data_IF_109619311155
#
_entry.id   IF_109619311155
#
_cell.length_a   1.000
_cell.length_b   1.000
_cell.length_c   1.000
_cell.angle_alpha   90.00
_cell.angle_beta   90.00
_cell.angle_gamma   90.00
#
_symmetry.space_group_name_H-M   'P 1'
#
loop_
_entity.id
_entity.type
_entity.pdbx_description
1 polymer ?
#
# COMPACT_ATOMS: atom_id res chain seq x y z
N UNK A 1 3.01 -15.93 21.02
CA UNK A 1 3.51 -16.50 20.05
C UNK A 1 4.97 -15.59 19.72
N UNK A 2 5.80 -15.95 19.53
CA UNK A 2 6.90 -14.89 18.84
C UNK A 2 6.95 -14.84 17.34
N UNK A 3 6.59 -13.52 17.60
CA UNK A 3 5.68 -12.72 16.11
C UNK A 3 7.35 -11.99 15.67
N UNK A 4 8.02 -12.31 15.93
CA UNK A 4 9.52 -10.88 15.60
C UNK A 4 9.79 -11.31 13.99
N UNK A 5 9.59 -12.84 13.83
CA UNK A 5 10.03 -13.23 12.10
C UNK A 5 8.77 -12.69 11.52
N UNK A 6 7.07 -12.67 12.10
CA UNK A 6 6.26 -12.41 10.78
C UNK A 6 6.15 -11.06 11.01
N UNK A 7 6.65 -10.12 11.69
CA UNK A 7 6.88 -8.81 11.70
C UNK A 7 7.57 -8.33 10.78
N UNK A 8 8.72 -9.27 11.02
CA UNK A 8 10.46 -8.76 9.86
C UNK A 8 9.60 -9.30 8.45
N UNK A 9 8.74 -9.96 8.08
CA UNK A 9 8.38 -10.29 6.85
C UNK A 9 7.60 -9.08 6.05
N UNK A 10 6.47 -8.91 7.36
CA UNK A 10 5.71 -8.25 7.22
C UNK A 10 6.42 -6.53 7.07
N UNK A 11 7.42 -6.02 7.49
CA UNK A 11 7.98 -5.01 7.52
C UNK A 11 8.85 -5.10 5.73
N UNK A 12 9.60 -6.11 5.73
CA UNK A 12 9.98 -6.04 4.57
C UNK A 12 8.93 -5.94 3.03
N UNK A 13 7.68 -6.86 3.37
CA UNK A 13 6.53 -6.44 2.27
C UNK A 13 6.25 -5.05 2.14
N UNK A 14 6.43 -4.68 2.81
CA UNK A 14 5.95 -3.14 2.69
C UNK A 14 7.15 -2.24 2.03
N UNK A 15 8.30 -2.51 2.36
CA UNK A 15 9.38 -2.14 1.58
C UNK A 15 9.28 -2.64 0.18
N UNK A 16 8.90 -3.91 -0.20
CA UNK A 16 8.70 -4.21 -1.60
C UNK A 16 7.54 -3.23 -2.03
N UNK A 17 6.43 -3.24 -1.48
CA UNK A 17 5.52 -2.40 -1.90
C UNK A 17 5.54 -0.63 -2.19
N UNK A 18 6.74 -0.02 -1.50
CA UNK A 18 6.61 1.17 -1.60
C UNK A 18 8.15 0.73 -2.61
N UNK A 19 9.16 -0.09 -3.10
CA UNK A 19 9.80 -0.12 -3.90
C UNK A 19 9.50 0.21 -5.49
N UNK A 20 8.12 -1.32 -5.53
CA UNK A 20 7.74 -1.10 -6.68
C UNK A 20 6.51 0.14 -6.90
N UNK A 21 6.10 0.89 -6.13
CA UNK A 21 5.32 2.00 -6.37
C UNK A 21 6.55 2.84 -7.21
N UNK A 22 7.74 3.14 -6.52
CA UNK A 22 8.64 4.12 -6.98
C UNK A 22 9.22 3.64 -7.85
N UNK A 23 9.65 2.31 -8.25
CA UNK A 23 9.81 2.41 -10.00
C UNK A 23 8.90 2.19 -10.97
N UNK A 24 7.41 2.20 -10.09
CA UNK A 24 6.58 2.32 -11.39
C UNK A 24 6.58 4.05 -11.76
N UNK A 25 5.98 4.58 -10.36
CA UNK A 25 5.99 6.20 -10.65
C UNK A 25 6.94 6.98 -11.50
N UNK A 26 7.85 6.46 -11.52
CA UNK A 26 9.26 6.65 -12.34
C UNK A 26 9.11 6.70 -14.03
N UNK A 27 8.09 5.42 -14.30
CA UNK A 27 7.34 5.35 -15.28
C UNK A 27 7.20 6.89 -16.52
N UNK A 28 6.42 7.59 -15.41
CA UNK A 28 5.53 8.86 -15.54
C UNK A 28 4.52 8.71 -17.00
N UNK A 29 3.54 7.51 -16.47
CA UNK A 29 2.42 7.03 -16.82
C UNK A 29 0.86 6.44 -16.06
N UNK A 30 0.69 7.53 -15.62
CA UNK A 30 -0.26 7.30 -14.39
C UNK A 30 -1.29 6.53 -15.05
N UNK A 31 -1.40 6.38 -16.06
CA UNK A 31 -2.95 5.94 -16.55
C UNK A 31 -2.77 4.37 -17.33
N UNK A 32 -1.27 4.16 -17.17
CA UNK A 32 -1.08 2.74 -18.06
C UNK A 32 -1.46 1.48 -16.53
N UNK A 33 -1.90 0.55 -17.12
CA UNK A 33 -2.14 -0.36 -16.22
C UNK A 33 -0.78 -1.12 -15.78
N UNK A 34 -0.83 -1.49 -14.44
CA UNK A 34 0.12 -1.93 -13.37
C UNK A 34 0.59 -3.39 -14.30
N UNK A 35 -0.23 -4.30 -14.46
CA UNK A 35 0.60 -5.18 -14.98
C UNK A 35 0.98 -5.07 -16.41
N UNK A 36 0.41 -4.48 -17.33
CA UNK A 36 1.52 -3.93 -18.17
C UNK A 36 3.02 -3.60 -17.95
N UNK A 37 2.75 -2.76 -16.99
CA UNK A 37 4.39 -2.05 -16.85
C UNK A 37 5.36 -2.92 -16.01
N UNK A 38 4.63 -3.79 -15.67
CA UNK A 38 5.62 -5.40 -15.17
C UNK A 38 5.94 -5.82 -15.88
N UNK A 39 5.60 -6.29 -16.54
CA UNK A 39 5.82 -6.90 -17.68
C UNK A 39 6.74 -6.27 -18.62
N UNK A 40 7.07 -4.74 -18.65
CA UNK A 40 7.70 -4.15 -19.54
C UNK A 40 9.49 -3.86 -18.54
N UNK A 41 8.95 -4.06 -17.62
CA UNK A 41 10.46 -3.45 -16.44
C UNK A 41 10.93 -4.97 -15.91
N UNK A 42 12.02 -5.01 -16.14
CA UNK A 42 13.14 -6.28 -15.41
C UNK A 42 12.94 -6.37 -13.82
N UNK A 43 13.12 -5.37 -13.13
CA UNK A 43 13.30 -5.15 -11.88
C UNK A 43 11.47 -4.90 -10.93
N UNK A 44 10.77 -4.95 -11.69
CA UNK A 44 9.50 -4.94 -11.35
C UNK A 44 8.95 -6.79 -11.55
N UNK A 45 9.77 -7.58 -11.88
CA UNK A 45 9.48 -9.44 -12.13
C UNK A 45 9.89 -9.91 -10.78
N UNK A 46 10.74 -9.32 -9.80
CA UNK A 46 11.15 -10.22 -8.77
C UNK A 46 9.40 -9.19 -7.58
N UNK A 47 8.69 -8.33 -7.84
CA UNK A 47 7.29 -8.30 -6.81
C UNK A 47 6.28 -9.08 -7.83
N UNK A 48 6.45 -10.47 -7.08
CA UNK A 48 5.25 -11.58 -7.77
C UNK A 48 3.46 -11.16 -7.64
N UNK A 49 3.42 -10.39 -6.64
CA UNK A 49 2.56 -9.80 -5.86
C UNK A 49 1.82 -8.83 -6.86
N UNK A 50 2.59 -8.59 -8.05
CA UNK A 50 2.04 -7.51 -8.97
C UNK A 50 0.78 -7.96 -9.80
N UNK A 51 1.38 -9.33 -10.04
CA UNK A 51 0.64 -10.21 -11.04
C UNK A 51 -0.87 -10.56 -10.29
N UNK A 52 -1.57 -10.35 -8.92
CA UNK A 52 -2.51 -10.55 -8.58
C UNK A 52 -3.52 -9.48 -8.55
N UNK A 53 -3.20 -8.23 -8.95
CA UNK A 53 -3.40 -7.25 -9.24
C UNK A 53 -4.97 -6.99 -9.95
N UNK A 54 -5.83 -5.96 -10.00
CA UNK A 54 -6.56 -6.36 -11.51
C UNK A 54 -5.88 -5.65 -12.24
N UNK A 55 -6.57 -6.59 -13.52
CA UNK A 55 -5.27 -6.04 -14.79
C UNK A 55 -5.84 -4.53 -15.45
N UNK A 56 -6.68 -4.50 -15.00
CA UNK A 56 -7.04 -2.83 -15.24
C UNK A 56 -6.27 -1.51 -13.97
N UNK A 57 -6.32 -1.88 -13.19
CA UNK A 57 -5.72 -0.84 -12.18
C UNK A 57 -4.48 -0.34 -13.26
N UNK A 58 -4.65 0.83 -12.60
CA UNK A 58 -3.72 1.90 -13.01
C UNK A 58 -2.68 1.95 -12.15
N UNK A 59 -1.26 2.87 -12.68
CA UNK A 59 -0.56 2.73 -11.87
C UNK A 59 -0.94 4.05 -10.79
N UNK A 60 -1.46 5.10 -11.05
CA UNK A 60 -2.11 6.07 -10.26
C UNK A 60 -3.71 5.69 -9.13
N UNK A 61 -4.47 4.61 -9.42
CA UNK A 61 -4.96 3.71 -8.49
C UNK A 61 -4.24 3.38 -7.82
N UNK A 62 -3.44 2.36 -8.28
CA UNK A 62 -2.48 1.35 -7.64
C UNK A 62 -1.55 2.15 -6.50
N UNK A 63 -1.14 3.48 -6.79
CA UNK A 63 -0.54 4.42 -5.50
C UNK A 63 -1.22 4.50 -4.62
N UNK A 64 -2.68 5.18 -4.77
CA UNK A 64 -4.11 5.43 -3.71
C UNK A 64 -3.86 4.11 -3.01
N UNK A 65 -4.80 3.42 -3.88
CA UNK A 65 -4.64 1.90 -2.75
C UNK A 65 -3.97 1.47 -1.83
N UNK A 66 -2.67 1.29 -2.72
CA UNK A 66 -1.12 0.89 -1.94
C UNK A 66 -0.94 2.08 -0.64
N UNK A 67 -1.49 2.97 -0.53
CA UNK A 67 -1.01 4.33 0.55
C UNK A 67 -2.21 3.85 1.54
N UNK A 68 -3.43 3.81 1.18
CA UNK A 68 -4.83 3.07 2.07
C UNK A 68 -4.64 1.69 2.76
N UNK A 69 -4.03 0.54 2.11
CA UNK A 69 -3.61 0.01 2.35
C UNK A 69 -2.92 -0.35 3.38
N UNK A 70 -1.58 0.62 3.46
CA UNK A 70 -0.29 0.09 4.31
C UNK A 70 -0.21 0.99 5.68
N UNK A 71 -1.39 2.27 5.13
CA UNK A 71 -0.38 3.69 5.95
C UNK A 71 -0.78 3.52 7.60
N UNK A 72 -1.25 2.12 7.86
CA UNK A 72 -1.61 1.09 9.36
C UNK A 72 -0.05 0.83 10.05
N UNK A 73 0.55 0.43 8.82
CA UNK A 73 1.53 -0.81 8.78
C UNK A 73 2.21 -0.32 9.69
N UNK A 74 2.96 0.59 9.37
CA UNK A 74 4.32 1.22 10.66
C UNK A 74 3.70 0.92 11.58
N UNK A 75 2.66 1.44 12.12
CA UNK A 75 2.54 1.60 13.86
C UNK A 75 1.27 0.33 14.32
N UNK A 76 1.11 -0.32 13.40
CA UNK A 76 0.60 -1.62 14.10
C UNK A 76 1.74 -2.97 14.25
N UNK A 77 2.55 -2.78 13.30
CA UNK A 77 3.62 -4.11 13.45
C UNK A 77 4.77 -3.56 14.58
N UNK A 78 4.09 -2.23 15.12
CA UNK A 78 5.39 -1.87 16.08
C UNK A 78 4.63 -2.22 17.87
N UNK A 79 3.05 -2.36 17.94
CA UNK A 79 2.29 -2.55 18.85
C UNK A 79 2.74 -3.72 19.57
N UNK A 80 2.83 -4.07 20.84
CA UNK A 80 2.60 -4.83 21.67
C UNK A 80 2.20 -6.39 20.93
N UNK A 81 1.35 -6.45 20.57
CA UNK A 81 0.46 -7.39 20.71
C UNK A 81 -0.12 -7.46 18.82
N UNK A 82 0.15 -7.95 18.51
CA UNK A 82 0.13 -7.94 16.69
C UNK A 82 -1.35 -8.00 16.12
N UNK A 83 -1.69 -7.04 15.77
CA UNK A 83 -3.26 -6.63 15.31
C UNK A 83 -3.19 -7.86 14.07
N UNK A 84 -3.00 -8.73 13.27
CA UNK A 84 -3.30 -9.73 12.96
C UNK A 84 -4.79 -9.23 11.40
N UNK A 85 -5.61 -8.90 12.26
CA UNK A 85 -7.45 -8.70 11.11
C UNK A 85 -7.29 -7.54 10.91
N UNK A 86 -6.73 -5.98 11.86
CA UNK A 86 -6.16 -5.02 10.88
C UNK A 86 -5.40 -5.19 10.23
N UNK A 87 -4.17 -5.86 9.74
CA UNK A 87 -3.16 -5.66 9.25
C UNK A 87 -3.49 -6.23 7.40
N UNK A 88 -4.47 -7.56 7.59
CA UNK A 88 -4.32 -7.88 6.46
C UNK A 88 -6.03 -7.85 5.76
N UNK A 89 -6.79 -7.14 6.90
CA UNK A 89 -8.56 -6.52 6.21
C UNK A 89 -7.79 -5.19 5.61
N UNK A 90 -6.95 -4.34 6.07
CA UNK A 90 -6.74 -3.35 5.13
C UNK A 90 -6.48 -3.57 4.06
N UNK A 91 -5.53 -4.17 4.15
CA UNK A 91 -5.00 -5.14 2.44
C UNK A 91 -6.06 -5.37 1.52
N UNK A 92 -6.99 -6.49 2.24
CA UNK A 92 -8.23 -6.72 1.30
C UNK A 92 -9.09 -6.06 0.86
N UNK A 93 -9.79 -4.76 1.72
CA UNK A 93 -10.32 -3.63 1.37
C UNK A 93 -9.87 -2.92 0.58
N UNK A 94 -8.73 -2.25 0.93
CA UNK A 94 -8.16 -1.37 0.53
C UNK A 94 -7.18 -1.28 -1.33
N UNK A 95 -6.96 -2.47 -1.28
CA UNK A 95 -5.72 -2.70 -2.33
C UNK A 95 -6.70 -3.76 -3.40
N UNK A 96 -7.44 -4.91 -2.49
CA UNK A 96 -8.55 -6.09 -3.60
C UNK A 96 -9.81 -5.42 -3.39
N UNK A 97 -10.20 -4.66 -3.51
CA UNK A 97 -12.19 -4.50 -3.64
C UNK A 97 -12.34 -4.94 -4.85
N UNK A 98 -13.52 -5.96 -4.81
CA UNK A 98 -13.45 -6.22 -6.30
C UNK A 98 -13.07 -7.52 -6.77
N UNK A 99 -12.07 -7.94 -6.10
CA UNK A 99 -11.43 -8.71 -6.76
C UNK A 99 -10.96 -9.75 -5.66
N UNK A 100 -11.77 -10.76 -5.62
CA UNK A 100 -11.44 -12.09 -4.87
C UNK A 100 -10.46 -13.12 -5.23
N UNK A 101 -10.18 -12.83 -6.87
CA UNK A 101 -9.00 -13.75 -7.13
C UNK A 101 -7.75 -13.66 -7.13
N UNK A 102 -7.72 -11.87 -7.43
CA UNK A 102 -6.10 -11.61 -6.55
C UNK A 102 -5.89 -11.60 -5.03
N UNK A 103 -6.91 -11.52 -4.01
CA UNK A 103 -6.85 -11.42 -3.08
C UNK A 103 -6.38 -12.93 -2.99
N UNK A 104 -6.85 -13.83 -2.86
CA UNK A 104 -6.71 -15.59 -2.85
C UNK A 104 -5.04 -15.36 -3.34
N UNK A 105 -4.92 -14.85 -4.55
CA UNK A 105 -2.82 -15.22 -4.92
C UNK A 105 -2.48 -14.43 -4.04
N UNK A 106 -2.76 -13.32 -3.84
CA UNK A 106 -1.88 -12.26 -2.87
C UNK A 106 -1.91 -12.71 -1.51
N UNK A 107 -2.78 -13.84 -0.48
CA UNK A 107 -2.90 -14.23 0.62
C UNK A 107 -2.07 -15.91 0.18
N UNK A 108 -2.28 -16.26 -0.99
CA UNK A 108 -1.55 -17.33 -0.92
C UNK A 108 0.17 -17.00 -1.16
N UNK A 109 0.68 -16.49 -1.65
CA UNK A 109 1.94 -15.37 -1.56
C UNK A 109 2.33 -15.24 -0.35
N UNK A 110 1.70 -14.36 0.63
CA UNK A 110 2.47 -13.99 1.84
C UNK A 110 2.06 -15.18 2.69
N UNK A 111 1.22 -15.99 2.61
CA UNK A 111 0.93 -17.38 3.65
C UNK A 111 2.64 -18.22 3.23
N UNK A 112 3.13 -17.92 2.13
CA UNK A 112 4.41 -18.92 2.26
C UNK A 112 5.40 -18.29 3.21
N UNK A 113 5.46 -16.95 4.03
CA UNK A 113 6.31 -16.05 4.66
C UNK A 113 5.68 -16.37 6.31
N UNK A 114 4.19 -15.82 5.72
CA UNK A 114 3.73 -15.17 7.63
C UNK A 114 2.39 -15.68 7.46
N UNK A 115 2.49 -17.42 7.93
CA UNK A 115 1.21 -18.37 7.54
C UNK A 115 0.05 -17.89 8.24
N UNK A 116 -0.69 -16.88 8.76
CA UNK A 116 -1.67 -16.62 9.62
C UNK A 116 -2.23 -15.51 8.84
N UNK A 117 -1.50 -14.83 7.76
CA UNK A 117 -1.73 -13.49 6.87
C UNK A 117 -3.20 -13.76 6.40
N UNK A 118 -4.52 -13.09 6.76
CA UNK A 118 -5.35 -13.15 5.50
C UNK A 118 -6.79 -14.50 6.28
N UNK A 119 -6.06 -15.12 7.37
CA UNK A 119 -6.80 -16.15 7.79
C UNK A 119 -7.93 -15.39 8.89
N UNK A 120 -9.14 -15.96 8.59
CA UNK A 120 -10.06 -16.13 9.62
C UNK A 120 -11.05 -14.39 9.09
N UNK A 121 -10.52 -13.97 7.51
CA UNK A 121 -11.21 -12.78 7.49
C UNK A 121 -12.95 -13.11 6.44
N UNK A 122 -13.50 -12.55 6.59
CA UNK A 122 -15.21 -12.53 5.80
C UNK A 122 -14.46 -12.79 4.38
N UNK A 123 -15.40 -13.70 3.66
CA UNK A 123 -15.31 -13.68 2.10
C UNK A 123 -15.23 -12.94 1.60
N UNK A 124 -14.71 -12.47 0.21
CA UNK A 124 -14.93 -10.98 -0.54
C UNK A 124 -16.06 -11.54 -1.63
N UNK A 125 -16.97 -10.68 -1.56
CA UNK A 125 -18.09 -10.49 -2.45
C UNK A 125 -17.58 -9.80 -3.98
N UNK A 126 -17.97 -10.95 -5.20
CA UNK A 126 -17.37 -10.88 -6.57
C UNK A 126 -18.33 -9.11 -6.46
N UNK A 127 -17.22 -8.20 -6.90
CA UNK A 127 -17.80 -6.37 -7.44
C UNK A 127 -18.89 -7.00 -8.91
N UNK A 128 -20.23 -6.30 -8.28
CA UNK A 128 -20.78 -5.86 -9.49
C UNK A 128 -20.04 -4.65 -10.30
N UNK A 129 -19.22 -5.19 -11.06
CA UNK A 129 -18.78 -4.09 -12.24
C UNK A 129 -20.04 -3.21 -12.00
N UNK A 130 -19.62 -1.66 -11.77
CA UNK A 130 -20.64 -0.04 -11.73
C UNK A 130 -20.77 -0.35 -13.51
N UNK A 131 -22.19 -0.31 -14.05
CA UNK A 131 -21.85 -0.40 -14.82
C UNK A 131 -22.50 1.10 -15.66
N UNK A 132 -21.83 1.84 -16.21
CA UNK A 132 -22.27 3.44 -16.70
C UNK A 132 -23.19 4.05 -16.52
N UNK A 133 -23.57 4.88 -15.85
CA UNK A 133 -24.97 5.82 -15.64
C UNK A 133 -24.35 7.03 -16.84
N UNK A 134 -25.37 7.06 -17.77
CA UNK A 134 -25.49 8.23 -19.21
C UNK A 134 -25.32 9.13 -18.57
N UNK A 135 -24.77 9.77 -18.77
CA UNK A 135 -23.97 11.61 -19.29
C UNK A 135 -25.79 12.19 -18.87
N UNK A 136 -25.81 13.08 -18.46
CA UNK A 136 -26.87 13.90 -17.69
C UNK A 136 -26.31 15.47 -17.46
N UNK A 137 -25.97 16.35 -18.59
CA UNK A 137 -25.58 17.71 -18.59
C UNK A 137 -26.77 18.05 -17.17
N UNK A 138 -26.59 19.12 -16.75
CA UNK A 138 -26.70 20.68 -16.53
C UNK A 138 -26.07 21.74 -15.65
N UNK A 139 -25.33 22.52 -15.77
CA UNK A 139 -24.98 23.90 -15.46
C UNK A 139 -25.32 24.33 -14.61
N UNK A 140 -24.26 24.78 -13.37
CA UNK A 140 -24.34 26.14 -12.65
C UNK A 140 -23.02 26.04 -11.75
N UNK A 141 -22.07 26.64 -12.17
CA UNK A 141 -21.32 27.46 -11.19
C UNK A 141 -20.17 27.30 -9.79
N UNK A 142 -19.57 27.42 -10.11
CA UNK A 142 -18.20 27.42 -9.03
C UNK A 142 -18.08 28.78 -8.31
N UNK A 143 -18.79 29.13 -6.81
CA UNK A 143 -18.29 30.69 -6.49
C UNK A 143 -17.10 30.51 -5.60
N UNK A 144 -16.07 31.66 -5.90
CA UNK A 144 -15.11 32.30 -5.28
C UNK A 144 -14.87 31.67 -3.67
N UNK A 145 -13.74 31.20 -3.41
CA UNK A 145 -12.98 31.17 -2.10
C UNK A 145 -11.24 30.86 -1.89
N UNK A 146 -11.04 31.75 -2.26
CA UNK A 146 -9.55 32.64 -2.18
C UNK A 146 -9.24 32.43 -0.71
N UNK A 147 -8.65 31.69 -0.75
CA UNK A 147 -7.72 30.88 0.96
C UNK A 147 -6.34 31.54 0.30
N UNK A 148 -6.20 32.71 1.46
CA UNK A 148 -4.72 33.19 1.51
C UNK A 148 -3.44 32.58 1.81
N UNK A 149 -2.46 31.92 1.82
CA UNK A 149 -1.60 31.06 1.46
C UNK A 149 -1.15 31.33 2.45
N UNK A 150 -0.27 31.30 3.77
CA UNK A 150 0.74 31.42 4.42
C UNK A 150 2.03 30.76 4.22
N UNK A 151 3.28 31.08 4.27
CA UNK A 151 4.36 30.60 3.98
C UNK A 151 4.95 29.34 4.90
N UNK A 152 5.41 28.64 3.82
CA UNK A 152 6.37 27.55 4.22
C UNK A 152 7.38 27.83 5.06
N UNK A 153 6.97 27.07 6.87
CA UNK A 153 8.10 27.33 7.53
C UNK A 153 9.20 26.01 7.46
N UNK A 154 10.19 26.82 6.68
CA UNK A 154 11.22 26.25 6.15
C UNK A 154 12.04 24.95 7.57
N UNK A 155 12.27 23.92 6.78
CA UNK A 155 12.18 22.17 7.49
C UNK A 155 13.76 22.72 7.52
N UNK A 156 14.35 23.64 8.07
CA UNK A 156 15.99 23.25 8.54
C UNK A 156 15.76 23.97 10.26
N UNK A 157 15.84 22.48 11.03
CA UNK A 157 16.71 22.47 12.33
C UNK A 157 16.43 20.82 12.65
N UNK A 158 18.02 20.74 13.12
CA UNK A 158 18.71 19.51 13.46
C UNK A 158 17.67 18.82 14.53
N UNK A 159 17.41 17.75 13.80
CA UNK A 159 16.74 16.99 15.28
C UNK A 159 18.05 15.97 15.73
N UNK A 160 18.74 16.46 16.83
CA UNK A 160 19.61 16.20 18.02
C UNK A 160 18.51 14.75 18.60
N UNK A 161 19.18 13.44 17.87
CA UNK A 161 18.79 12.25 18.07
C UNK A 161 18.94 11.84 19.96
N UNK A 162 17.60 12.60 20.26
CA UNK A 162 17.59 12.53 21.92
C UNK A 162 16.78 11.67 21.92
N UNK A 163 16.00 10.73 21.42
CA UNK A 163 14.44 9.70 21.14
C UNK A 163 14.66 8.53 21.54
N UNK A 164 15.95 7.84 20.34
CA UNK A 164 16.03 6.48 20.14
C UNK A 164 16.92 5.35 21.12
N UNK A 165 16.73 4.51 21.39
CA UNK A 165 17.06 3.44 22.75
C UNK A 165 18.03 2.98 21.43
N UNK A 166 18.49 2.67 20.72
CA UNK A 166 19.30 1.97 19.79
C UNK A 166 20.80 2.65 20.29
N UNK A 167 21.70 1.41 20.51
CA UNK A 167 23.12 1.70 21.12
C UNK A 167 23.75 2.32 20.17
N UNK A 168 24.46 3.37 20.03
CA UNK A 168 24.82 4.27 18.81
C UNK A 168 26.11 3.07 18.04
N UNK A 169 26.59 3.00 16.48
CA UNK A 169 27.67 1.81 16.11
C UNK A 169 28.86 2.40 16.44
N UNK A 170 29.33 2.09 17.27
CA UNK A 170 30.93 2.03 17.66
C UNK A 170 30.89 2.60 19.35
N UNK A 171 29.70 2.03 20.20
CA UNK A 171 30.66 1.12 21.50
C UNK A 171 30.55 -0.04 21.81
N UNK A 172 31.83 -0.16 21.83
CA UNK A 172 32.49 -0.96 22.12
C UNK A 172 32.87 -1.18 23.79
N UNK A 173 32.73 -2.34 24.07
CA UNK A 173 32.21 -2.49 25.81
C UNK A 173 33.16 -1.50 27.04
#
# INVERSE_FOLDING_TARGET
>A
MDDRFDRRELLLHLGDMLEALSCLTKTGRPDAPVAQLAKEQDSLQDFGYLQALAPQMTMAEFGTRVASALFLWPKELLETELNRNVLASTIQHDLFDGNPAGWKAYVANMQTKVSWFGTGLPEMKPGTSEEPVPAGADDASPVDASVEAAPLTEWDAADEKKGWPWPQPGSTS
#
